data_IF_112031328078
#
_entry.id   IF_112031328078
#
_cell.length_a   1.000
_cell.length_b   1.000
_cell.length_c   1.000
_cell.angle_alpha   90.00
_cell.angle_beta   90.00
_cell.angle_gamma   90.00
#
_symmetry.space_group_name_H-M   'P 1'
#
loop_
_entity.id
_entity.type
_entity.pdbx_description
1 polymer ?
#
# COMPACT_ATOMS: atom_id res chain seq x y z
N UNK A 1 -15.47 -8.82 -9.59
CA UNK A 1 -14.15 -9.54 -9.10
C UNK A 1 -13.75 -10.04 -9.98
N UNK A 2 -11.83 -10.14 -10.81
CA UNK A 2 -11.96 -10.88 -11.28
C UNK A 2 -11.69 -12.60 -10.85
N UNK A 3 -11.91 -13.32 -11.89
CA UNK A 3 -11.74 -14.87 -11.20
C UNK A 3 -10.14 -15.18 -11.26
N UNK A 4 -9.62 -14.51 -11.94
CA UNK A 4 -7.96 -15.12 -12.22
C UNK A 4 -7.93 -14.55 -10.16
N UNK A 5 -7.90 -13.10 -9.74
CA UNK A 5 -7.96 -12.81 -8.31
C UNK A 5 -8.45 -14.06 -7.17
N UNK A 6 -10.04 -14.27 -7.52
CA UNK A 6 -11.01 -15.02 -6.66
C UNK A 6 -10.34 -16.22 -6.50
N UNK A 7 -9.52 -17.14 -7.68
CA UNK A 7 -9.04 -18.38 -7.52
C UNK A 7 -7.91 -18.61 -6.76
N UNK A 8 -7.44 -17.07 -6.03
CA UNK A 8 -5.78 -17.23 -5.02
C UNK A 8 -6.76 -16.40 -3.64
N UNK A 9 -7.71 -16.10 -3.68
CA UNK A 9 -8.17 -15.54 -2.25
C UNK A 9 -9.06 -17.10 -1.36
N UNK A 10 -9.09 -16.72 -0.31
CA UNK A 10 -8.99 -17.58 0.40
C UNK A 10 -9.96 -17.31 1.92
N UNK A 11 -10.84 -18.22 2.30
CA UNK A 11 -11.67 -17.75 3.31
C UNK A 11 -10.76 -17.08 4.81
N UNK A 12 -11.28 -16.34 5.04
CA UNK A 12 -10.26 -15.79 6.50
C UNK A 12 -11.20 -16.29 7.82
N UNK A 13 -11.76 -17.37 7.82
CA UNK A 13 -12.45 -18.27 8.96
C UNK A 13 -11.74 -19.91 8.96
N UNK A 14 -11.58 -19.85 7.28
CA UNK A 14 -11.69 -21.47 7.70
C UNK A 14 -10.40 -21.72 6.68
N UNK A 15 -10.12 -20.82 6.05
CA UNK A 15 -8.98 -21.14 4.75
C UNK A 15 -9.42 -21.75 3.13
N UNK A 16 -10.59 -22.59 3.41
CA UNK A 16 -10.84 -22.92 2.35
C UNK A 16 -10.92 -21.81 0.80
N UNK A 17 -11.05 -22.68 -0.44
CA UNK A 17 -11.09 -21.01 -1.39
C UNK A 17 -12.29 -20.27 -1.43
N UNK A 18 -12.32 -19.47 -2.00
CA UNK A 18 -14.02 -18.22 -1.81
C UNK A 18 -14.07 -18.32 -3.25
N UNK A 19 -15.57 -18.43 -3.61
CA UNK A 19 -16.20 -18.82 -5.15
C UNK A 19 -17.27 -17.34 -5.17
N UNK A 20 -17.49 -16.96 -6.05
CA UNK A 20 -18.75 -15.57 -6.10
C UNK A 20 -19.76 -16.03 -6.18
N UNK A 21 -20.88 -15.93 -5.67
CA UNK A 21 -21.84 -16.42 -5.00
C UNK A 21 -22.88 -16.04 -6.47
N UNK A 22 -24.27 -16.86 -6.47
CA UNK A 22 -24.76 -17.10 -7.82
C UNK A 22 -25.40 -15.51 -8.03
N UNK A 23 -25.56 -14.92 -7.05
CA UNK A 23 -25.83 -13.09 -7.51
C UNK A 23 -25.26 -12.15 -7.70
N UNK A 24 -23.88 -12.86 -7.42
CA UNK A 24 -22.36 -12.21 -7.59
C UNK A 24 -22.28 -10.61 -6.42
N UNK A 25 -23.23 -10.96 -5.41
CA UNK A 25 -23.29 -9.96 -4.55
C UNK A 25 -22.16 -10.24 -2.85
N UNK A 26 -21.72 -11.61 -3.03
CA UNK A 26 -20.82 -11.99 -2.06
C UNK A 26 -20.19 -12.88 -2.78
N UNK A 27 -18.67 -13.28 -1.73
CA UNK A 27 -17.94 -14.44 -1.89
C UNK A 27 -18.56 -15.34 -0.73
N UNK A 28 -18.20 -16.66 -1.14
CA UNK A 28 -18.39 -17.72 -0.32
C UNK A 28 -17.86 -18.88 -0.42
N UNK A 29 -17.52 -19.43 0.84
CA UNK A 29 -16.89 -20.52 0.82
C UNK A 29 -17.30 -21.92 1.28
N UNK A 30 -16.90 -23.13 0.88
CA UNK A 30 -17.42 -24.59 0.92
C UNK A 30 -18.24 -24.60 2.23
N UNK A 31 -17.84 -23.94 3.03
CA UNK A 31 -18.44 -24.14 4.80
C UNK A 31 -19.12 -23.33 4.93
N UNK A 32 -19.63 -22.57 3.60
CA UNK A 32 -21.23 -21.49 3.86
C UNK A 32 -20.67 -20.12 4.56
N UNK A 33 -19.16 -19.85 4.94
CA UNK A 33 -19.08 -18.56 4.84
C UNK A 33 -19.49 -17.96 4.57
N UNK A 34 -19.60 -16.00 4.44
CA UNK A 34 -20.71 -15.23 3.47
C UNK A 34 -19.71 -13.99 4.05
N UNK A 35 -19.17 -13.66 2.43
CA UNK A 35 -18.67 -12.21 2.56
C UNK A 35 -19.10 -11.18 2.04
N UNK A 36 -19.73 -10.61 2.14
CA UNK A 36 -20.78 -9.11 1.10
C UNK A 36 -19.54 -7.90 0.21
N UNK A 37 -19.88 -8.11 -0.88
CA UNK A 37 -19.12 -7.07 -2.07
C UNK A 37 -20.27 -5.87 -1.55
N UNK A 38 -19.16 -5.02 -1.12
CA UNK A 38 -19.96 -3.77 -1.00
C UNK A 38 -19.70 -2.97 -2.36
N UNK A 39 -21.48 -2.10 -2.11
CA UNK A 39 -21.60 -1.62 -3.43
C UNK A 39 -20.41 -0.70 -4.22
N UNK A 40 -19.31 -0.62 -3.39
CA UNK A 40 -17.96 0.66 -3.70
C UNK A 40 -17.25 -0.39 -4.63
N UNK A 41 -17.21 -1.94 -4.61
CA UNK A 41 -16.34 -2.69 -5.58
C UNK A 41 -15.73 -3.51 -4.71
N UNK A 42 -15.11 -3.17 -3.02
CA UNK A 42 -14.41 -3.98 -2.25
C UNK A 42 -15.01 -4.86 -1.31
N UNK A 43 -14.50 -6.12 -0.68
CA UNK A 43 -15.24 -7.57 0.01
C UNK A 43 -14.64 -7.19 1.42
N UNK A 44 -15.26 -6.94 2.37
CA UNK A 44 -15.19 -7.21 3.86
C UNK A 44 -14.35 -8.48 4.08
N UNK A 45 -13.16 -8.74 4.44
CA UNK A 45 -12.56 -10.02 4.48
C UNK A 45 -11.96 -10.05 6.22
N UNK A 46 -11.90 -9.01 6.36
CA UNK A 46 -11.74 -8.90 8.04
C UNK A 46 -12.71 -10.19 9.05
N UNK A 47 -11.75 -10.73 9.93
CA UNK A 47 -12.56 -11.57 10.88
C UNK A 47 -12.68 -10.88 12.01
N UNK A 48 -13.66 -10.13 12.76
CA UNK A 48 -13.36 -9.69 14.04
C UNK A 48 -13.54 -8.06 13.97
N UNK A 49 -13.17 -7.30 14.81
CA UNK A 49 -12.85 -5.73 14.57
C UNK A 49 -11.39 -5.76 13.92
N UNK A 50 -11.14 -4.92 13.31
CA UNK A 50 -9.84 -4.69 13.25
C UNK A 50 -9.28 -3.54 14.46
N UNK A 51 -8.07 -4.35 15.10
CA UNK A 51 -7.54 -3.75 15.92
C UNK A 51 -6.90 -2.09 15.73
N UNK A 52 -6.66 -2.27 14.51
CA UNK A 52 -5.90 -1.30 14.49
C UNK A 52 -6.94 -0.02 13.50
N UNK A 53 -6.33 1.24 13.53
CA UNK A 53 -7.40 1.78 12.73
C UNK A 53 -7.19 2.38 11.56
N UNK A 54 -7.84 2.30 10.80
CA UNK A 54 -6.92 2.78 8.98
C UNK A 54 -7.21 4.39 9.32
N UNK A 55 -6.60 4.79 7.98
CA UNK A 55 -6.98 6.31 7.42
C UNK A 55 -8.20 6.63 7.80
N UNK A 56 -8.19 8.28 8.15
CA UNK A 56 -10.04 8.58 7.65
C UNK A 56 -10.03 9.59 6.35
N UNK A 57 -11.64 9.34 6.11
CA UNK A 57 -12.21 9.70 5.03
C UNK A 57 -10.95 11.47 4.86
N UNK A 58 -10.55 12.05 5.44
CA UNK A 58 -10.05 12.93 4.89
C UNK A 58 -8.70 12.84 4.64
N UNK A 59 -8.20 12.61 5.19
CA UNK A 59 -6.43 11.47 5.20
C UNK A 59 -6.23 10.95 3.72
N UNK A 60 -7.03 10.07 3.77
CA UNK A 60 -7.69 9.54 2.52
C UNK A 60 -7.88 10.46 0.88
N UNK A 61 -8.70 11.20 1.44
CA UNK A 61 -8.75 12.54 0.28
C UNK A 61 -7.68 13.07 0.06
N UNK A 62 -7.01 13.96 1.24
CA UNK A 62 -6.03 14.84 1.10
C UNK A 62 -4.71 13.87 0.86
N UNK A 63 -4.70 12.23 0.40
CA UNK A 63 -3.43 11.77 -0.33
C UNK A 63 -4.19 11.40 -1.42
N UNK A 64 -5.08 11.12 -1.77
CA UNK A 64 -5.44 11.18 -3.33
C UNK A 64 -4.97 12.53 -4.02
N UNK A 65 -5.59 13.53 -3.51
CA UNK A 65 -4.98 14.69 -4.31
C UNK A 65 -4.09 15.20 -4.38
N UNK A 66 -3.05 14.94 -3.56
CA UNK A 66 -1.35 14.98 -3.25
C UNK A 66 -0.71 13.68 -3.97
N UNK A 67 -0.96 12.73 -4.70
CA UNK A 67 -0.60 11.52 -5.71
C UNK A 67 -1.21 12.16 -6.91
N UNK A 68 -2.73 12.70 -7.16
CA UNK A 68 -3.39 12.92 -8.27
C UNK A 68 -2.63 14.29 -8.90
N UNK A 69 -1.88 15.38 -7.86
CA UNK A 69 -1.13 16.28 -8.11
C UNK A 69 0.42 15.52 -8.95
N UNK A 70 0.63 14.74 -8.52
CA UNK A 70 2.16 13.95 -9.46
C UNK A 70 3.06 13.87 -8.18
N UNK A 71 3.01 14.38 -7.19
CA UNK A 71 4.09 14.90 -6.76
C UNK A 71 4.58 13.26 -6.27
N UNK A 72 3.98 11.96 -5.71
CA UNK A 72 4.69 11.00 -5.35
C UNK A 72 4.79 10.01 -6.84
N UNK A 73 5.20 10.60 -8.07
CA UNK A 73 4.86 10.00 -9.07
C UNK A 73 6.32 9.36 -9.36
N UNK A 74 7.72 9.61 -9.07
CA UNK A 74 8.98 9.26 -8.58
C UNK A 74 8.58 7.62 -7.82
N UNK A 75 8.08 7.64 -7.07
CA UNK A 75 7.39 6.51 -6.32
C UNK A 75 6.76 5.36 -7.02
N UNK A 76 6.12 6.33 -7.69
CA UNK A 76 4.98 5.08 -8.62
C UNK A 76 5.87 4.81 -10.20
N UNK A 77 6.57 5.18 -10.72
CA UNK A 77 7.66 5.23 -11.32
C UNK A 77 8.55 3.95 -11.09
N UNK A 78 9.18 4.29 -9.49
CA UNK A 78 10.36 3.08 -9.02
C UNK A 78 9.70 1.70 -9.30
N UNK A 79 8.29 1.81 -8.54
CA UNK A 79 7.65 0.87 -8.33
C UNK A 79 7.09 -0.42 -9.50
N UNK A 80 6.96 0.48 -10.33
CA UNK A 80 6.31 0.07 -11.81
C UNK A 80 7.62 -0.45 -12.69
N UNK A 81 8.22 0.36 -12.55
CA UNK A 81 9.88 -0.20 -13.21
C UNK A 81 10.63 -1.81 -12.48
N UNK A 82 10.27 -2.03 -11.23
CA UNK A 82 10.77 -2.58 -10.51
C UNK A 82 9.69 -4.07 -10.33
N UNK A 83 8.82 -3.82 -10.81
CA UNK A 83 7.39 -5.13 -10.54
C UNK A 83 7.63 -5.46 -11.92
N UNK A 84 7.87 -4.51 -13.22
CA UNK A 84 8.49 -5.12 -14.41
C UNK A 84 9.49 -5.62 -14.35
N UNK A 85 10.63 -6.12 -13.87
CA UNK A 85 11.61 -6.85 -14.01
C UNK A 85 11.19 -8.04 -13.50
N UNK A 86 10.14 -7.90 -11.78
CA UNK A 86 10.37 -9.05 -11.00
C UNK A 86 8.88 -10.06 -11.80
N UNK A 87 8.31 -9.37 -12.68
CA UNK A 87 7.10 -9.99 -13.25
C UNK A 87 7.73 -10.89 -14.62
N UNK A 88 9.02 -10.84 -15.36
CA UNK A 88 9.06 -10.67 -16.30
C UNK A 88 9.25 -12.21 -16.43
N UNK A 89 9.57 -13.44 -15.32
CA UNK A 89 9.53 -14.63 -15.39
C UNK A 89 8.44 -15.48 -15.48
N UNK A 90 7.34 -14.84 -14.67
CA UNK A 90 5.53 -15.12 -14.34
C UNK A 90 5.39 -15.72 -15.66
N UNK A 91 4.70 -16.84 -15.54
CA UNK A 91 3.67 -17.27 -16.24
C UNK A 91 2.45 -16.00 -16.67
N UNK A 92 1.20 -16.99 -17.51
CA UNK A 92 0.09 -15.30 -17.76
C UNK A 92 -0.74 -15.38 -16.35
N UNK A 93 -0.88 -14.35 -16.03
CA UNK A 93 -1.57 -13.30 -15.45
C UNK A 93 -1.08 -13.44 -14.01
N UNK A 94 0.52 -12.65 -13.66
CA UNK A 94 0.75 -12.24 -12.60
C UNK A 94 -0.18 -12.02 -11.52
N UNK A 95 -0.12 -12.54 -10.13
CA UNK A 95 -0.78 -11.66 -9.06
C UNK A 95 0.38 -10.52 -8.43
N UNK A 96 -0.18 -9.35 -8.38
CA UNK A 96 0.34 -8.52 -7.56
C UNK A 96 -1.14 -7.62 -6.32
N UNK A 97 -0.29 -8.07 -5.27
CA UNK A 97 -0.44 -7.66 -3.88
C UNK A 97 -0.26 -6.49 -3.45
N UNK A 98 -0.87 -5.45 -2.98
CA UNK A 98 -0.64 -4.35 -2.28
C UNK A 98 -1.24 -4.22 -1.28
N UNK A 99 0.40 -4.84 0.20
CA UNK A 99 -0.80 -4.79 1.51
C UNK A 99 -0.23 -3.35 2.32
N UNK A 100 -1.49 -3.03 2.69
CA UNK A 100 -1.72 -1.24 3.09
C UNK A 100 -1.91 -0.37 1.93
N UNK A 101 -2.81 -0.98 1.01
CA UNK A 101 -2.96 0.00 -0.61
C UNK A 101 -3.31 1.05 -0.56
N UNK A 102 -3.55 1.74 0.97
CA UNK A 102 -4.53 3.05 0.82
C UNK A 102 -5.37 3.48 -0.35
N UNK A 103 -4.59 4.41 -1.25
CA UNK A 103 -5.75 4.68 -2.18
C UNK A 103 -5.20 3.86 -3.77
N UNK A 104 -4.43 2.73 -3.34
CA UNK A 104 -3.85 2.13 -4.73
C UNK A 104 -3.73 2.61 -6.14
N UNK A 105 -3.08 3.96 -5.97
CA UNK A 105 -2.67 4.68 -6.98
C UNK A 105 -1.09 3.81 -7.17
N UNK A 106 -0.32 3.10 -6.33
CA UNK A 106 0.79 2.38 -6.64
C UNK A 106 0.16 1.07 -7.20
N UNK A 107 -0.57 0.41 -6.73
CA UNK A 107 -1.18 -1.06 -7.46
C UNK A 107 -1.64 -0.49 -9.07
N UNK A 108 -2.06 0.81 -9.08
CA UNK A 108 -2.89 1.02 -10.04
C UNK A 108 -1.61 1.08 -11.25
N UNK A 109 -0.63 1.99 -10.51
CA UNK A 109 0.41 2.09 -11.61
C UNK A 109 1.61 1.14 -12.15
N UNK A 110 1.73 0.00 -11.38
CA UNK A 110 2.19 -1.34 -11.67
C UNK A 110 1.29 -1.93 -12.39
N UNK A 111 0.12 -1.80 -12.69
CA UNK A 111 -0.85 -2.97 -13.45
C UNK A 111 -1.01 -2.16 -14.18
N UNK A 112 -0.67 -0.67 -14.74
CA UNK A 112 -0.77 -0.16 -16.10
C UNK A 112 0.85 -0.18 -16.97
N UNK A 113 2.06 -0.99 -15.88
CA UNK A 113 2.86 -1.30 -16.24
C UNK A 113 2.97 -3.00 -16.77
N UNK A 114 2.30 -3.54 -16.23
CA UNK A 114 2.08 -5.28 -16.54
C UNK A 114 0.99 -5.17 -17.06
N UNK A 115 0.45 -5.22 -18.26
CA UNK A 115 -0.64 -5.40 -19.04
C UNK A 115 -1.24 -6.59 -18.45
N UNK A 116 -0.58 -8.19 -18.06
CA UNK A 116 -1.06 -9.20 -18.35
C UNK A 116 -1.20 -9.57 -17.25
N UNK A 117 -0.93 -8.53 -15.80
CA UNK A 117 -1.13 -8.78 -14.47
C UNK A 117 -2.47 -8.35 -14.30
N UNK A 118 -2.71 -9.05 -12.74
CA UNK A 118 -4.07 -8.51 -11.93
C UNK A 118 -3.59 -8.39 -11.05
N UNK A 119 -4.17 -7.67 -10.26
CA UNK A 119 -4.09 -6.98 -8.78
C UNK A 119 -5.23 -6.86 -7.58
N UNK A 120 -4.72 -7.27 -6.30
CA UNK A 120 -5.42 -7.06 -5.35
C UNK A 120 -4.92 -6.06 -4.50
N UNK A 121 -5.58 -5.13 -3.88
CA UNK A 121 -5.62 -4.18 -2.88
C UNK A 121 -6.07 -4.66 -1.54
N UNK A 122 -5.40 -4.81 -0.18
CA UNK A 122 -5.58 -5.00 0.99
C UNK A 122 -5.15 -3.68 1.90
N UNK A 123 -5.94 -3.31 2.65
CA UNK A 123 -5.95 -2.01 3.48
C UNK A 123 -7.34 -2.47 4.74
N UNK A 124 -7.04 -1.67 6.05
CA UNK A 124 -8.17 -1.75 6.72
C UNK A 124 -9.30 -0.17 6.73
N UNK A 125 -8.63 0.26 6.22
CA UNK A 125 -9.59 1.80 5.97
C UNK A 125 -10.47 1.66 4.45
N UNK A 126 -11.87 1.44 5.04
CA UNK A 126 -12.42 1.26 3.93
C UNK A 126 -12.76 2.64 3.24
N UNK A 127 -12.96 3.96 3.80
CA UNK A 127 -12.40 5.14 2.84
C UNK A 127 -11.55 5.03 1.59
N UNK A 128 -10.09 4.06 2.32
CA UNK A 128 -9.09 3.96 1.18
C UNK A 128 -9.61 2.80 0.06
N UNK A 129 -10.12 1.91 0.75
CA UNK A 129 -10.78 0.51 -0.59
C UNK A 129 -11.85 0.95 -1.38
N UNK A 130 -12.74 2.20 -0.83
CA UNK A 130 -13.61 2.71 -1.80
C UNK A 130 -12.62 3.47 -2.98
N UNK A 131 -11.30 3.82 -3.18
CA UNK A 131 -10.82 4.39 -4.12
C UNK A 131 -9.93 3.15 -4.67
N UNK A 132 -9.29 2.63 -3.58
CA UNK A 132 -7.97 1.13 -4.55
C UNK A 132 -9.16 0.39 -5.26
N UNK A 133 -10.44 0.22 -5.10
CA UNK A 133 -11.47 -1.06 -5.93
C UNK A 133 -11.77 -0.10 -7.11
N UNK A 134 -11.33 0.86 -7.98
CA UNK A 134 -11.46 1.66 -8.56
C UNK A 134 -9.85 2.26 -9.80
N UNK A 135 -9.11 1.98 -8.88
CA UNK A 135 -7.64 2.33 -9.23
C UNK A 135 -7.44 1.98 -10.35
N UNK A 136 -7.77 0.81 -11.12
CA UNK A 136 -7.07 -0.03 -12.29
C UNK A 136 -8.49 -0.63 -12.41
N UNK A 137 -8.81 -1.31 -14.12
CA UNK A 137 -9.81 -2.20 -14.15
C UNK A 137 -9.75 -3.46 -13.99
N UNK A 138 -8.25 -4.20 -13.42
CA UNK A 138 -7.42 -5.32 -13.61
C UNK A 138 -7.80 -5.52 -11.92
N UNK A 139 -7.44 -4.21 -11.09
CA UNK A 139 -7.55 -4.14 -9.48
C UNK A 139 -8.66 -5.07 -8.81
N UNK A 140 -8.42 -5.21 -7.84
CA UNK A 140 -9.52 -5.99 -6.80
C UNK A 140 -9.62 -5.25 -5.36
N UNK A 141 -10.12 -5.03 -4.65
CA UNK A 141 -9.97 -4.99 -2.99
C UNK A 141 -10.62 -5.33 -1.88
N UNK A 142 -10.11 -5.70 -1.02
CA UNK A 142 -10.55 -6.71 0.44
C UNK A 142 -9.75 -6.05 1.30
N UNK A 143 -10.76 -5.62 2.12
CA UNK A 143 -10.84 -5.46 3.26
C UNK A 143 -9.93 -6.10 4.48
N UNK A 144 -8.43 -5.76 4.68
CA UNK A 144 -7.99 -7.21 5.21
C UNK A 144 -6.58 -6.17 6.25
N UNK A 145 -6.49 -6.93 7.08
CA UNK A 145 -5.31 -6.22 8.54
C UNK A 145 -3.88 -7.07 8.31
N UNK A 146 -3.08 -6.17 7.48
CA UNK A 146 -1.57 -6.72 7.35
C UNK A 146 -0.84 -7.58 8.70
N UNK A 147 -1.25 -6.92 9.18
CA UNK A 147 -0.88 -7.74 10.82
C UNK A 147 -1.57 -8.82 11.52
N UNK A 148 -2.64 -9.62 10.62
CA UNK A 148 -3.25 -10.97 10.17
C UNK A 148 -3.01 -11.82 9.30
N UNK A 149 -3.54 -13.06 9.64
CA UNK A 149 -3.60 -14.06 8.44
C UNK A 149 -3.91 -13.21 6.40
N UNK A 150 -3.55 -12.77 6.06
CA UNK A 150 -4.18 -12.60 4.88
C UNK A 150 -4.70 -13.81 3.95
N UNK A 151 -5.81 -13.29 3.53
CA UNK A 151 -6.70 -14.03 2.98
C UNK A 151 -6.46 -14.65 1.25
N UNK A 152 -5.12 -14.76 1.53
CA UNK A 152 -4.73 -15.41 0.21
C UNK A 152 -4.30 -16.80 0.37
N UNK A 153 -3.94 -17.50 -0.79
CA UNK A 153 -3.48 -19.27 -1.14
C UNK A 153 -1.92 -18.73 -0.40
N UNK A 154 -1.33 -20.06 0.11
CA UNK A 154 0.13 -19.97 -0.03
C UNK A 154 1.00 -19.70 -1.35
N UNK A 155 1.91 -19.49 -1.89
CA UNK A 155 2.41 -19.20 -2.70
C UNK A 155 2.09 -18.94 -4.11
N UNK A 156 0.76 -17.75 -4.10
CA UNK A 156 -0.04 -17.02 -4.96
C UNK A 156 0.13 -15.76 -5.59
N UNK A 157 1.16 -15.22 -5.15
CA UNK A 157 1.34 -13.67 -5.45
C UNK A 157 2.81 -13.66 -6.44
N UNK A 158 3.10 -13.20 -6.91
CA UNK A 158 4.21 -12.70 -8.02
C UNK A 158 5.05 -12.16 -7.26
N UNK A 159 4.28 -10.58 -7.23
CA UNK A 159 5.15 -9.16 -6.16
C UNK A 159 3.88 -8.98 -5.49
N UNK A 160 4.19 -8.91 -4.36
CA UNK A 160 4.15 -7.85 -3.33
C UNK A 160 4.65 -6.24 -3.23
N UNK A 161 3.77 -5.45 -3.11
CA UNK A 161 3.92 -4.42 -2.46
C UNK A 161 3.75 -3.80 -1.40
N UNK A 162 4.91 -2.84 -0.27
CA UNK A 162 4.40 -2.52 0.95
C UNK A 162 5.06 -1.38 0.80
N UNK A 163 4.05 -0.17 0.60
CA UNK A 163 4.41 1.16 0.53
C UNK A 163 4.06 2.12 1.81
N UNK A 164 4.70 2.27 2.57
CA UNK A 164 4.28 3.26 3.42
C UNK A 164 3.85 2.52 5.04
N UNK A 165 3.88 1.01 4.73
CA UNK A 165 2.44 0.39 5.66
C UNK A 165 3.36 -0.55 6.41
N UNK A 166 2.75 -0.89 7.37
CA UNK A 166 2.96 -2.26 8.42
C UNK A 166 3.04 -3.57 7.46
N UNK A 167 4.29 -4.11 8.07
CA UNK A 167 4.91 -5.33 7.43
C UNK A 167 4.66 -6.76 8.49
N UNK A 168 4.31 -7.83 7.94
CA UNK A 168 4.39 -9.16 8.24
C UNK A 168 4.95 -9.87 7.61
N UNK A 169 6.04 -10.69 7.64
CA UNK A 169 7.74 -10.94 7.31
C UNK A 169 6.48 -12.71 7.09
N UNK A 170 6.63 -13.13 8.11
CA UNK A 170 5.85 -14.84 8.11
C UNK A 170 4.50 -14.66 6.95
N UNK A 171 3.79 -13.66 7.07
CA UNK A 171 2.55 -13.54 6.01
C UNK A 171 2.99 -13.76 4.71
N UNK A 172 4.07 -12.36 4.31
CA UNK A 172 4.14 -12.05 2.98
C UNK A 172 5.15 -13.25 2.67
N UNK A 173 5.60 -13.96 3.31
CA UNK A 173 6.48 -15.14 2.71
C UNK A 173 5.81 -15.97 2.58
N UNK A 174 4.55 -16.26 3.15
CA UNK A 174 3.90 -17.62 2.60
C UNK A 174 2.90 -17.21 1.48
N UNK A 175 2.91 -15.73 1.29
CA UNK A 175 1.68 -15.70 0.30
C UNK A 175 2.20 -15.45 -0.92
N UNK A 176 4.30 -15.14 -1.03
CA UNK A 176 4.70 -15.11 -2.24
C UNK A 176 4.76 -16.20 -2.88
N UNK A 177 5.26 -16.29 -4.02
CA UNK A 177 5.84 -17.46 -5.02
C UNK A 177 6.67 -17.31 -4.47
N UNK A 178 7.81 -18.97 -4.44
CA UNK A 178 9.46 -19.26 -3.84
C UNK A 178 10.00 -18.11 -5.44
N UNK A 179 9.56 -17.90 -6.61
CA UNK A 179 10.14 -17.13 -7.28
C UNK A 179 9.96 -15.65 -7.43
N UNK A 180 9.01 -15.18 -6.30
CA UNK A 180 8.16 -13.65 -6.38
C UNK A 180 9.50 -12.82 -5.46
N UNK A 181 8.64 -11.36 -5.53
CA UNK A 181 9.46 -10.45 -5.46
C UNK A 181 8.45 -9.88 -4.64
N UNK A 182 8.68 -9.84 -3.17
CA UNK A 182 8.91 -8.52 -2.15
C UNK A 182 9.24 -7.15 -2.55
N UNK A 183 8.63 -5.78 -2.81
CA UNK A 183 9.11 -4.44 -3.18
C UNK A 183 8.26 -3.78 -1.71
N UNK A 184 9.36 -3.14 -1.25
CA UNK A 184 9.42 -2.38 0.21
C UNK A 184 9.78 -0.78 -0.41
N UNK A 185 8.47 0.30 0.03
CA UNK A 185 9.21 1.46 0.58
C UNK A 185 8.92 1.96 1.70
N UNK A 186 10.12 2.57 1.98
CA UNK A 186 10.35 3.48 3.11
C UNK A 186 10.65 5.06 3.12
N UNK A 187 10.47 5.75 3.91
CA UNK A 187 10.78 7.04 3.90
C UNK A 187 12.69 7.09 4.41
N UNK A 188 13.24 7.59 3.51
CA UNK A 188 14.70 7.88 3.82
C UNK A 188 14.81 9.02 4.59
N UNK A 189 16.59 8.84 5.34
CA UNK A 189 16.42 9.58 6.56
C UNK A 189 16.06 11.13 5.88
N UNK A 190 16.45 11.60 5.03
CA UNK A 190 16.02 13.49 4.37
C UNK A 190 14.72 13.46 4.19
N UNK A 191 13.76 12.19 4.08
CA UNK A 191 12.52 12.31 3.69
C UNK A 191 11.73 13.55 4.23
N UNK A 192 11.55 14.68 3.69
CA UNK A 192 10.19 15.83 4.38
C UNK A 192 11.47 17.01 5.80
N UNK A 193 12.76 16.65 5.20
CA UNK A 193 13.60 17.27 6.98
C UNK A 193 12.95 18.52 6.85
N UNK A 194 12.83 19.32 5.70
CA UNK A 194 12.30 20.64 5.66
C UNK A 194 11.43 21.15 6.20
N UNK A 195 10.35 20.16 6.23
CA UNK A 195 9.09 20.46 7.57
C UNK A 195 8.77 19.89 8.03
N UNK A 196 9.88 18.75 8.56
CA UNK A 196 10.01 18.34 9.42
C UNK A 196 10.44 19.04 10.80
N UNK A 197 11.40 20.10 10.18
CA UNK A 197 11.98 21.33 11.04
C UNK A 197 11.02 22.42 11.60
N UNK A 198 10.63 22.75 10.18
CA UNK A 198 9.83 23.92 10.51
C UNK A 198 8.29 23.71 10.76
N UNK A 199 7.76 22.64 11.01
CA UNK A 199 6.53 22.24 11.28
C UNK A 199 5.92 21.03 12.86
N UNK A 200 7.56 20.92 13.20
CA UNK A 200 7.33 20.27 14.63
C UNK A 200 6.43 18.87 13.90
N UNK A 201 7.14 18.47 12.97
CA UNK A 201 6.13 16.87 12.46
C UNK A 201 7.29 15.84 13.06
N UNK A 202 6.80 14.65 13.26
CA UNK A 202 7.10 13.27 13.32
C UNK A 202 8.56 13.00 12.68
N UNK A 203 9.87 12.56 13.20
CA UNK A 203 10.65 12.97 12.09
C UNK A 203 11.03 11.34 11.95
N UNK A 204 11.27 10.55 10.88
CA UNK A 204 11.83 9.67 10.22
C UNK A 204 12.97 8.87 11.73
N UNK A 205 12.56 7.92 12.22
CA UNK A 205 13.35 7.42 12.81
C UNK A 205 14.74 6.75 11.92
N UNK A 206 15.83 7.30 12.93
CA UNK A 206 17.16 6.46 11.93
C UNK A 206 17.28 5.23 12.05
N UNK A 207 16.46 4.59 13.02
CA UNK A 207 16.81 3.07 12.96
C UNK A 207 15.87 2.33 12.20
N UNK A 208 15.32 3.05 11.12
CA UNK A 208 14.02 2.59 10.62
C UNK A 208 14.45 1.44 9.35
N UNK A 209 15.50 1.65 8.95
CA UNK A 209 15.52 0.84 7.91
C UNK A 209 15.86 -0.43 8.68
N UNK A 210 17.12 -0.62 9.47
CA UNK A 210 17.37 -1.50 10.12
C UNK A 210 16.60 -2.43 11.09
N UNK A 211 15.28 -1.94 11.20
CA UNK A 211 14.20 -2.59 11.92
C UNK A 211 13.43 -3.06 10.84
N UNK A 212 13.31 -2.29 9.65
CA UNK A 212 12.78 -3.01 8.37
C UNK A 212 13.82 -4.31 8.22
N UNK A 213 14.78 -4.55 7.95
CA UNK A 213 15.79 -5.60 7.74
C UNK A 213 15.67 -6.15 8.55
N UNK A 214 15.42 -6.43 10.46
CA UNK A 214 15.24 -6.68 11.53
C UNK A 214 14.18 -8.07 11.00
N UNK A 215 12.74 -7.02 10.80
CA UNK A 215 11.71 -7.63 10.61
C UNK A 215 11.27 -8.58 8.87
N UNK A 216 11.57 -8.45 8.23
CA UNK A 216 11.73 -9.16 7.30
C UNK A 216 12.93 -10.39 7.24
N UNK A 217 14.09 -10.10 7.69
CA UNK A 217 15.25 -10.65 7.35
C UNK A 217 15.55 -11.99 7.97
N UNK A 218 14.44 -12.43 8.47
CA UNK A 218 14.05 -13.98 8.78
C UNK A 218 13.42 -15.32 7.85
N UNK A 219 13.18 -14.32 6.74
CA UNK A 219 12.16 -14.75 5.70
C UNK A 219 12.53 -14.44 4.07
N UNK A 220 13.56 -13.43 4.21
CA UNK A 220 13.77 -12.58 2.56
C UNK A 220 15.18 -12.37 2.94
N UNK A 221 15.78 -12.13 1.78
CA UNK A 221 16.92 -12.33 0.97
C UNK A 221 16.65 -10.64 0.58
N UNK A 222 17.66 -9.59 0.85
CA UNK A 222 17.94 -8.68 0.04
C UNK A 222 18.68 -8.91 -1.41
N UNK A 223 18.00 -8.71 -2.48
CA UNK A 223 18.48 -8.13 -3.84
C UNK A 223 18.97 -6.94 -4.18
N UNK A 224 18.65 -6.17 -3.98
CA UNK A 224 18.78 -4.72 -3.86
C UNK A 224 18.06 -3.57 -3.49
N UNK A 225 18.51 -2.48 -3.32
CA UNK A 225 18.10 -1.14 -2.19
C UNK A 225 18.57 -0.08 -3.17
N UNK A 226 18.03 0.92 -3.18
CA UNK A 226 18.32 2.16 -3.93
C UNK A 226 17.48 3.46 -3.75
N UNK A 227 17.97 4.68 -3.23
CA UNK A 227 17.31 5.59 -2.73
C UNK A 227 16.72 6.73 -4.11
N UNK A 228 15.43 6.67 -3.86
CA UNK A 228 14.89 7.41 -5.34
C UNK A 228 14.46 9.13 -4.48
N UNK A 229 14.92 9.83 -5.25
CA UNK A 229 15.08 11.47 -4.60
C UNK A 229 14.62 12.19 -5.56
N UNK A 230 13.76 13.54 -5.19
CA UNK A 230 13.18 14.53 -5.75
C UNK A 230 12.81 15.60 -5.32
N UNK A 231 13.28 16.82 -6.07
CA UNK A 231 12.87 17.84 -4.91
C UNK A 231 11.95 18.49 -5.51
N UNK A 232 10.28 18.63 -4.47
CA UNK A 232 8.96 19.27 -4.67
C UNK A 232 9.49 21.09 -4.50
N UNK A 233 8.32 21.50 -5.71
CA UNK A 233 8.00 22.89 -5.09
C UNK A 233 6.64 23.21 -4.84
N UNK A 234 6.03 23.26 -4.34
CA UNK A 234 5.03 22.87 -3.25
C UNK A 234 3.75 24.74 -3.26
N UNK A 235 3.08 25.17 -2.48
CA UNK A 235 2.78 26.25 -2.36
C UNK A 235 2.24 25.30 -1.07
N UNK A 236 1.93 26.51 -0.03
CA UNK A 236 1.20 26.35 1.62
C UNK A 236 0.19 25.03 1.48
N UNK A 237 -1.23 25.25 0.92
CA UNK A 237 -2.38 24.39 0.70
C UNK A 237 -1.73 22.65 0.45
N UNK A 238 -0.33 22.90 -0.53
CA UNK A 238 0.09 21.54 -1.00
C UNK A 238 0.78 21.08 0.11
N UNK A 239 1.13 21.63 0.87
CA UNK A 239 2.21 21.82 2.13
C UNK A 239 0.99 20.91 3.18
N UNK A 240 -0.11 21.76 3.30
CA UNK A 240 -1.20 21.27 4.03
C UNK A 240 -1.86 20.04 3.60
N UNK A 241 -2.23 19.56 2.90
CA UNK A 241 -2.54 18.44 2.14
C UNK A 241 -2.12 17.43 2.60
N UNK A 242 -0.53 17.28 2.39
CA UNK A 242 1.16 16.52 2.48
C UNK A 242 1.12 15.59 3.88
N UNK A 243 0.79 17.16 4.74
CA UNK A 243 0.90 16.66 6.28
C UNK A 243 -0.52 15.82 7.08
N UNK A 244 -1.94 16.31 6.15
CA UNK A 244 -2.91 16.09 6.40
C UNK A 244 -3.35 14.38 5.91
N UNK A 245 -2.40 13.65 4.92
CA UNK A 245 -2.23 13.06 4.85
C UNK A 245 -1.31 11.63 5.62
N UNK A 246 -0.53 12.01 6.28
CA UNK A 246 0.50 11.64 7.39
C UNK A 246 0.15 11.17 8.39
N UNK A 247 0.35 10.80 9.05
CA UNK A 247 0.77 10.17 10.56
C UNK A 247 0.83 11.57 11.83
N UNK A 248 1.70 12.39 11.42
CA UNK A 248 1.56 13.58 11.72
C UNK A 248 -0.37 14.19 11.84
N UNK A 249 -0.97 14.18 11.16
CA UNK A 249 -2.38 14.47 10.87
C UNK A 249 -3.01 14.20 12.43
N UNK A 250 -2.54 12.81 12.76
CA UNK A 250 -3.31 12.38 14.29
C UNK A 250 -2.99 13.17 15.83
N UNK A 251 -1.62 13.80 15.06
CA UNK A 251 -0.53 14.62 16.63
C UNK A 251 -0.90 16.18 16.47
N UNK A 252 -1.12 16.78 15.82
CA UNK A 252 -1.10 18.47 15.13
C UNK A 252 -2.14 18.78 15.29
N UNK A 253 -2.24 20.12 16.58
CA UNK A 253 -3.60 20.89 16.48
C UNK A 253 -3.73 21.90 15.32
N UNK A 254 -4.51 21.65 14.69
CA UNK A 254 -4.93 22.29 13.69
C UNK A 254 -4.48 23.92 13.33
N UNK A 255 -5.03 24.61 14.45
CA UNK A 255 -4.97 26.29 14.54
C UNK A 255 -3.36 26.77 14.91
N UNK A 256 -2.43 25.63 15.40
CA UNK A 256 -0.84 25.84 15.85
C UNK A 256 -0.14 25.20 14.71
N UNK A 257 -0.79 24.68 13.55
CA UNK A 257 -0.11 24.24 12.06
C UNK A 257 -0.71 25.49 11.24
N UNK A 258 -1.86 25.88 11.32
CA UNK A 258 -2.01 27.06 10.40
C UNK A 258 -0.85 28.44 10.50
N UNK A 259 -0.95 28.58 11.45
CA UNK A 259 0.39 29.34 12.24
C UNK A 259 1.28 29.15 11.70
N UNK A 260 2.02 27.64 11.82
CA UNK A 260 3.39 27.45 11.28
C UNK A 260 3.25 27.88 9.77
N UNK A 261 2.39 27.14 9.33
CA UNK A 261 2.13 27.09 7.87
C UNK A 261 1.98 28.15 6.94
N UNK A 262 1.57 29.38 7.42
CA UNK A 262 1.33 30.40 7.11
C UNK A 262 2.98 31.40 7.41
N UNK A 263 3.74 31.12 8.24
CA UNK A 263 5.38 31.53 8.05
C UNK A 263 6.35 30.69 7.10
N UNK A 264 5.66 29.68 6.66
CA UNK A 264 6.37 29.22 5.92
C UNK A 264 6.85 30.19 4.26
N UNK A 265 8.34 30.24 3.68
CA UNK A 265 8.41 30.62 2.64
C UNK A 265 7.12 30.48 1.34
N UNK A 266 7.38 31.55 0.37
CA UNK A 266 6.45 30.00 -0.93
C UNK A 266 6.91 30.74 -2.13
N UNK A 267 7.14 30.03 -2.48
CA UNK A 267 6.55 28.49 -2.53
C UNK A 267 7.81 27.83 -1.43
N UNK A 268 7.55 26.67 -1.19
CA UNK A 268 8.16 25.65 -0.04
C UNK A 268 8.56 24.61 -0.88
N UNK A 269 9.84 24.41 -1.05
CA UNK A 269 11.08 23.56 -1.42
C UNK A 269 10.47 22.24 -0.45
N UNK A 270 10.68 21.01 -0.64
CA UNK A 270 10.75 20.02 -0.02
C UNK A 270 11.32 18.44 -0.87
N UNK A 271 12.30 18.23 -0.17
CA UNK A 271 13.01 16.54 -0.65
C UNK A 271 12.07 15.63 -0.33
N UNK A 272 11.55 14.99 -0.73
CA UNK A 272 11.10 13.74 -1.18
C UNK A 272 12.12 12.89 -1.25
N UNK A 273 12.69 12.23 -0.36
CA UNK A 273 13.37 11.28 -0.35
C UNK A 273 12.79 9.57 -0.10
N UNK A 274 13.05 8.45 -0.79
CA UNK A 274 12.60 7.28 -0.45
C UNK A 274 13.92 5.92 -0.74
N UNK A 275 13.24 5.36 -0.07
CA UNK A 275 14.32 3.49 -0.42
C UNK A 275 13.68 2.82 -0.68
N UNK A 276 13.23 2.29 -1.70
CA UNK A 276 12.90 1.24 -2.26
C UNK A 276 13.61 -0.33 -2.45
N UNK A 277 13.52 -1.18 -1.21
CA UNK A 277 14.08 -2.55 -1.05
C UNK A 277 13.45 -3.02 -2.01
N UNK A 278 14.26 -4.35 -2.50
CA UNK A 278 13.52 -5.53 -3.37
C UNK A 278 14.46 -6.89 -3.18
N UNK A 279 13.48 -7.57 -2.64
CA UNK A 279 13.51 -8.88 -2.08
C UNK A 279 12.80 -10.05 -2.15
N UNK A 280 13.75 -11.24 -1.81
CA UNK A 280 13.20 -12.39 -2.49
C UNK A 280 12.72 -13.14 -1.27
N UNK A 281 11.69 -14.52 -1.09
CA UNK A 281 11.83 -15.58 -0.16
C UNK A 281 12.90 -16.20 -0.09
N UNK A 282 13.27 -16.40 0.70
CA UNK A 282 14.16 -17.46 1.47
C UNK A 282 14.05 -19.00 1.09
#
# INVERSE_FOLDING_TARGET
MDPRILDRLRCPVCGEPLGLATDAKALRCPRRHSFDIARQGYVNLLTGRAPHVGDTAEMVTARADFQAAGHYDVISAALAAAASRAAADFGAYPLVVDAGAGTGRYLGAVLAALPDAVGLALDVSKPALRRAARAHPRAAAALADTWQRLPLADASTAVLLNVFAPRNGPEFHRVLDPAGTLLVVTPDTDHLTELVSALDLLRVDPDKADRVAASLGGHFTSVSSAVHRTELTLTRPEVATLIGMGPSAWHTDPTALGTRLAALPEPVRVTVAVRLDVLRPR
#
